data_IF_228782918133
#
_entry.id   IF_228782918133
#
_cell.length_a   1.000
_cell.length_b   1.000
_cell.length_c   1.000
_cell.angle_alpha   90.00
_cell.angle_beta   90.00
_cell.angle_gamma   90.00
#
_symmetry.space_group_name_H-M   'P 1'
#
loop_
_entity.id
_entity.type
_entity.pdbx_description
1 polymer ?
#
# COMPACT_ATOMS: atom_id res chain seq x y z
N UNK A 1 -17.99 9.52 28.04
CA UNK A 1 -18.39 9.89 27.06
C UNK A 1 -18.74 8.44 26.78
N UNK A 2 -20.33 8.64 26.26
CA UNK A 2 -21.17 7.17 26.20
C UNK A 2 -21.28 6.46 25.21
N UNK A 3 -20.33 4.76 25.61
CA UNK A 3 -20.35 3.61 24.04
C UNK A 3 -21.27 4.03 23.38
N UNK A 4 -21.33 4.64 22.09
CA UNK A 4 -22.23 4.44 21.31
C UNK A 4 -22.43 2.81 20.62
N UNK A 5 -23.39 2.28 20.58
CA UNK A 5 -23.31 0.53 19.95
C UNK A 5 -23.23 0.43 18.52
N UNK A 6 -22.33 0.52 17.94
CA UNK A 6 -22.44 0.58 16.11
C UNK A 6 -23.88 -0.93 15.78
N UNK A 7 -24.23 -0.05 14.49
CA UNK A 7 -25.24 -0.65 13.85
C UNK A 7 -24.54 -1.73 12.62
N UNK A 8 -23.15 -1.40 12.45
CA UNK A 8 -22.81 -1.77 11.00
C UNK A 8 -22.08 -3.26 11.51
N UNK A 9 -22.38 -3.91 10.28
CA UNK A 9 -22.12 -5.61 10.62
C UNK A 9 -20.36 -5.30 10.68
N UNK A 10 -20.11 -5.10 10.08
CA UNK A 10 -18.80 -4.73 9.74
C UNK A 10 -17.75 -4.59 10.66
N UNK A 11 -18.11 -3.34 11.18
CA UNK A 11 -17.57 -3.37 13.12
C UNK A 11 -17.14 -4.85 14.03
N UNK A 12 -17.95 -5.36 13.56
CA UNK A 12 -17.96 -6.76 14.24
C UNK A 12 -17.16 -7.85 13.30
N UNK A 13 -17.46 -7.66 12.41
CA UNK A 13 -17.38 -8.91 11.53
C UNK A 13 -15.97 -8.34 11.00
N UNK A 14 -14.75 -8.32 11.44
CA UNK A 14 -13.29 -7.50 10.95
C UNK A 14 -12.24 -9.02 10.60
N UNK A 15 -12.88 -9.84 10.34
CA UNK A 15 -11.50 -10.94 10.20
C UNK A 15 -11.84 -10.84 8.72
N UNK A 16 -10.50 -11.72 8.30
CA UNK A 16 -10.29 -11.88 6.77
C UNK A 16 -11.23 -12.97 6.32
N UNK A 17 -11.91 -13.73 7.16
CA UNK A 17 -13.06 -14.95 6.71
C UNK A 17 -14.33 -14.12 6.66
N UNK A 18 -14.25 -12.75 6.92
CA UNK A 18 -15.44 -11.83 6.89
C UNK A 18 -15.24 -11.02 5.49
N UNK A 19 -14.36 -10.48 5.17
CA UNK A 19 -14.37 -10.07 3.59
C UNK A 19 -14.47 -10.91 2.72
N UNK A 20 -13.73 -12.35 2.99
CA UNK A 20 -13.92 -13.04 2.10
C UNK A 20 -15.47 -13.60 1.12
N UNK A 21 -16.22 -13.62 2.68
CA UNK A 21 -17.80 -13.94 2.49
C UNK A 21 -18.51 -12.65 1.68
N UNK A 22 -18.41 -11.51 2.23
CA UNK A 22 -18.36 -10.14 1.46
C UNK A 22 -18.14 -10.41 0.26
N UNK A 23 -16.90 -10.51 -0.60
CA UNK A 23 -16.22 -10.84 -1.70
C UNK A 23 -17.39 -11.61 -2.69
N UNK A 24 -17.57 -12.99 -1.65
CA UNK A 24 -18.17 -14.29 -2.36
C UNK A 24 -20.14 -13.65 -2.69
N UNK A 25 -20.10 -12.93 -1.92
CA UNK A 25 -21.42 -12.77 -1.72
C UNK A 25 -21.44 -11.56 -2.97
N UNK A 26 -20.90 -10.72 -3.27
CA UNK A 26 -20.55 -9.48 -4.09
C UNK A 26 -20.75 -10.48 -5.44
N UNK A 27 -19.59 -10.97 -5.81
CA UNK A 27 -19.64 -12.15 -6.77
C UNK A 27 -20.91 -12.97 -6.74
N UNK A 28 -21.34 -13.46 -6.33
CA UNK A 28 -22.85 -14.57 -6.71
C UNK A 28 -23.57 -13.44 -7.29
N UNK A 29 -23.96 -12.12 -6.37
CA UNK A 29 -25.03 -11.23 -7.29
C UNK A 29 -24.81 -10.81 -8.16
N UNK A 30 -23.62 -10.79 -9.37
CA UNK A 30 -23.57 -10.22 -10.42
C UNK A 30 -24.65 -9.61 -11.49
N UNK A 31 -25.45 -10.26 -11.37
CA UNK A 31 -27.05 -10.43 -12.12
C UNK A 31 -28.19 -9.83 -10.95
N UNK A 32 -27.93 -9.36 -9.87
CA UNK A 32 -28.50 -8.37 -9.18
C UNK A 32 -29.67 -7.55 -9.72
N UNK A 33 -31.14 -7.68 -9.41
CA UNK A 33 -31.94 -6.66 -9.84
C UNK A 33 -32.08 -5.38 -8.79
N UNK A 34 -31.15 -5.05 -8.21
CA UNK A 34 -30.96 -4.08 -7.50
C UNK A 34 -29.49 -3.43 -8.18
N UNK A 35 -29.94 -2.53 -8.45
CA UNK A 35 -28.93 -1.75 -9.72
C UNK A 35 -27.56 -1.66 -9.04
N UNK A 36 -27.86 -1.17 -7.48
CA UNK A 36 -26.36 -0.60 -6.58
C UNK A 36 -25.62 -1.98 -6.72
N UNK A 37 -26.24 -2.70 -6.23
CA UNK A 37 -25.32 -4.50 -6.13
C UNK A 37 -24.84 -5.02 -7.20
N UNK A 38 -25.74 -4.79 -8.33
CA UNK A 38 -25.15 -5.31 -9.62
C UNK A 38 -23.76 -4.32 -10.16
N UNK A 39 -24.08 -3.01 -9.99
CA UNK A 39 -22.84 -2.35 -10.52
C UNK A 39 -21.55 -1.96 -9.88
N UNK A 40 -21.78 -2.47 -8.19
CA UNK A 40 -20.80 -2.87 -7.86
C UNK A 40 -20.16 -3.93 -7.83
N UNK A 41 -20.90 -5.62 -8.09
CA UNK A 41 -20.39 -6.65 -8.51
C UNK A 41 -19.46 -6.15 -9.68
N UNK A 42 -20.15 -5.97 -10.75
CA UNK A 42 -19.64 -5.54 -12.20
C UNK A 42 -18.37 -4.64 -11.90
N UNK A 43 -18.39 -3.38 -11.51
CA UNK A 43 -16.72 -2.41 -11.19
C UNK A 43 -15.54 -3.82 -10.73
N UNK A 44 -16.25 -4.36 -9.37
CA UNK A 44 -15.22 -5.39 -9.00
C UNK A 44 -14.57 -6.49 -9.87
N UNK A 45 -15.54 -7.08 -10.50
CA UNK A 45 -15.04 -7.69 -11.07
C UNK A 45 -14.20 -7.74 -12.43
N UNK A 46 -14.71 -6.34 -13.07
CA UNK A 46 -14.33 -5.67 -14.40
C UNK A 46 -12.77 -5.29 -13.57
N UNK A 47 -12.61 -4.68 -12.85
CA UNK A 47 -10.99 -4.48 -12.24
C UNK A 47 -10.20 -5.32 -12.29
N UNK A 48 -10.91 -6.76 -11.99
CA UNK A 48 -10.01 -7.76 -11.51
C UNK A 48 -9.12 -8.13 -12.38
N UNK A 49 -10.04 -8.08 -13.81
CA UNK A 49 -9.76 -8.45 -15.32
C UNK A 49 -9.17 -7.40 -16.26
N UNK A 50 -9.29 -6.30 -15.85
CA UNK A 50 -9.10 -5.04 -16.65
C UNK A 50 -7.61 -4.98 -17.14
N UNK A 51 -6.47 -5.49 -16.53
CA UNK A 51 -5.37 -5.40 -16.65
C UNK A 51 -4.55 -6.67 -17.83
N UNK A 52 -5.76 -7.27 -18.12
CA UNK A 52 -5.84 -8.70 -19.53
C UNK A 52 -6.88 -8.83 -20.27
N UNK A 53 -7.40 -7.80 -20.55
CA UNK A 53 -8.83 -7.13 -21.70
C UNK A 53 -7.93 -6.62 -22.61
N UNK A 54 -6.69 -5.57 -22.13
CA UNK A 54 -5.85 -4.74 -22.95
C UNK A 54 -5.06 -5.53 -23.48
N UNK A 55 -4.66 -5.44 -25.15
CA UNK A 55 -4.05 -6.26 -25.66
C UNK A 55 -2.83 -5.24 -25.73
N UNK A 56 -2.86 -4.37 -25.69
CA UNK A 56 -2.01 -3.26 -25.86
C UNK A 56 -1.15 -2.63 -24.15
N UNK A 57 -1.13 -3.32 -23.59
CA UNK A 57 -0.86 -2.58 -21.81
C UNK A 57 0.13 -3.53 -21.74
N UNK A 58 1.09 -4.42 -22.21
CA UNK A 58 2.49 -4.93 -22.43
C UNK A 58 3.40 -4.10 -22.06
N UNK A 59 3.34 -2.66 -22.50
CA UNK A 59 4.83 -2.07 -22.31
C UNK A 59 4.70 -0.54 -21.64
N UNK A 60 3.93 -0.66 -20.55
CA UNK A 60 4.05 0.70 -19.51
C UNK A 60 4.27 0.20 -18.33
N UNK A 61 4.59 0.81 -17.49
CA UNK A 61 4.41 0.68 -15.94
C UNK A 61 3.04 2.05 -15.98
N UNK A 62 2.07 1.85 -16.15
CA UNK A 62 1.05 2.73 -15.73
C UNK A 62 0.84 2.32 -14.27
N UNK A 63 1.09 3.45 -13.33
CA UNK A 63 0.39 3.73 -11.72
C UNK A 63 -0.93 4.01 -12.44
N UNK A 64 -1.33 2.69 -11.76
CA UNK A 64 -3.52 3.21 -11.63
C UNK A 64 -3.75 4.03 -11.07
N UNK A 65 -3.76 5.20 -10.99
CA UNK A 65 -4.27 6.79 -9.78
C UNK A 65 -5.68 6.65 -10.93
N UNK A 66 -6.72 6.37 -9.75
CA UNK A 66 -8.05 6.67 -10.18
C UNK A 66 -8.26 6.06 -11.52
N UNK A 67 -9.41 5.45 -10.83
CA UNK A 67 -10.23 4.50 -12.45
C UNK A 67 -10.92 5.86 -12.92
N UNK A 68 -11.01 6.76 -14.25
CA UNK A 68 -11.71 6.54 -15.00
C UNK A 68 -12.46 5.71 -15.65
N UNK A 69 -13.61 5.62 -14.35
CA UNK A 69 -14.73 5.02 -14.70
C UNK A 69 -15.78 5.71 -15.91
N UNK A 70 -15.05 5.57 -16.85
CA UNK A 70 -16.28 5.78 -18.21
C UNK A 70 -17.19 4.92 -18.04
N UNK A 71 -18.40 4.34 -17.24
CA UNK A 71 -19.47 3.69 -17.14
C UNK A 71 -20.20 3.63 -18.42
N UNK A 72 -19.94 3.85 -19.46
CA UNK A 72 -20.71 4.33 -20.48
C UNK A 72 -19.44 3.23 -21.53
N UNK A 73 -19.02 2.44 -21.22
CA UNK A 73 -18.22 2.09 -22.41
C UNK A 73 -18.19 0.26 -22.44
N UNK A 74 -18.69 -0.60 -21.70
CA UNK A 74 -18.94 -1.87 -20.95
C UNK A 74 -19.85 -2.31 -22.13
N UNK A 75 -19.41 -3.69 -22.98
CA UNK A 75 -20.55 -4.09 -24.26
C UNK A 75 -21.29 -5.16 -23.64
N UNK A 76 -20.51 -5.85 -22.45
CA UNK A 76 -21.12 -7.02 -21.94
C UNK A 76 -21.03 -7.08 -20.44
N UNK A 77 -21.92 -7.39 -19.77
CA UNK A 77 -21.53 -7.66 -18.26
C UNK A 77 -21.26 -8.80 -18.23
N UNK A 78 -19.89 -9.10 -17.04
CA UNK A 78 -19.10 -10.00 -16.70
C UNK A 78 -19.97 -11.04 -16.13
N UNK A 79 -20.23 -12.23 -16.48
CA UNK A 79 -20.67 -13.59 -15.58
C UNK A 79 -20.05 -14.00 -14.87
N UNK A 80 -20.57 -14.38 -13.91
CA UNK A 80 -20.20 -15.54 -12.48
C UNK A 80 -20.87 -16.59 -12.66
N UNK A 81 -19.73 -17.99 -13.00
CA UNK A 81 -20.02 -19.53 -13.73
C UNK A 81 -20.06 -19.75 -11.97
N UNK A 82 -18.83 -19.32 -10.93
CA UNK A 82 -18.74 -20.67 -10.11
C UNK A 82 -18.09 -19.18 -8.80
N UNK A 83 -18.38 -19.33 -7.35
CA UNK A 83 -17.35 -18.89 -6.67
C UNK A 83 -16.98 -19.78 -5.52
N UNK A 84 -16.16 -20.35 -5.03
CA UNK A 84 -15.65 -21.33 -4.55
C UNK A 84 -14.66 -20.46 -3.55
N UNK A 85 -14.63 -20.69 -2.23
CA UNK A 85 -13.97 -20.41 -0.95
C UNK A 85 -13.29 -21.36 -0.55
N UNK A 86 -12.23 -21.11 0.03
CA UNK A 86 -10.88 -21.95 0.30
C UNK A 86 -10.58 -23.10 -0.45
N UNK A 87 -10.71 -22.55 -1.57
CA UNK A 87 -10.11 -23.48 -2.60
C UNK A 87 -8.50 -23.77 -2.92
N UNK A 88 -7.94 -24.80 -2.30
CA UNK A 88 -6.59 -25.78 -2.29
C UNK A 88 -5.61 -24.81 -1.57
N UNK A 89 -6.09 -23.86 -0.48
CA UNK A 89 -5.19 -22.72 -0.07
C UNK A 89 -5.26 -21.42 -0.42
N UNK A 90 -6.10 -21.15 -1.53
CA UNK A 90 -6.62 -19.74 -2.09
C UNK A 90 -7.80 -19.36 -1.13
N UNK A 91 -7.88 -17.95 -0.61
CA UNK A 91 -8.97 -17.32 0.07
C UNK A 91 -10.13 -17.83 -1.08
N UNK A 92 -10.09 -17.08 -1.82
CA UNK A 92 -11.39 -17.14 -3.09
C UNK A 92 -11.07 -17.50 -4.37
N UNK A 93 -11.63 -18.34 -5.18
CA UNK A 93 -11.69 -18.36 -6.96
C UNK A 93 -12.82 -18.05 -6.92
N UNK A 94 -13.07 -17.14 -8.24
CA UNK A 94 -13.78 -17.00 -9.16
C UNK A 94 -13.75 -17.32 -10.67
N UNK A 95 -14.94 -18.17 -11.58
CA UNK A 95 -14.96 -18.49 -12.48
C UNK A 95 -15.71 -17.51 -13.50
N UNK A 96 -15.12 -16.92 -13.84
CA UNK A 96 -16.05 -15.70 -14.71
C UNK A 96 -15.86 -15.80 -16.37
N UNK A 97 -16.87 -15.33 -16.86
CA UNK A 97 -17.02 -14.87 -18.87
C UNK A 97 -17.09 -13.29 -18.85
N UNK A 98 -16.51 -13.10 -19.83
CA UNK A 98 -16.65 -11.85 -20.43
C UNK A 98 -15.88 -11.82 -21.71
N UNK A 99 -16.41 -11.27 -22.90
CA UNK A 99 -16.48 -11.00 -24.34
C UNK A 99 -15.87 -12.16 -24.75
N UNK A 100 -16.52 -13.33 -24.60
CA UNK A 100 -16.22 -14.66 -24.78
C UNK A 100 -15.41 -15.62 -24.30
N UNK A 101 -14.25 -14.91 -23.27
CA UNK A 101 -13.19 -15.05 -22.75
C UNK A 101 -13.16 -15.64 -21.31
N UNK A 102 -12.76 -17.08 -20.94
CA UNK A 102 -12.86 -17.48 -19.70
C UNK A 102 -11.96 -16.88 -18.80
N UNK A 103 -12.27 -16.40 -17.27
CA UNK A 103 -11.27 -16.11 -16.41
C UNK A 103 -11.14 -16.82 -14.98
N UNK A 104 -10.00 -17.41 -14.56
CA UNK A 104 -10.33 -18.08 -13.03
C UNK A 104 -9.47 -17.07 -12.60
N UNK A 105 -10.24 -16.21 -11.27
CA UNK A 105 -9.30 -14.91 -10.66
C UNK A 105 -9.12 -15.96 -9.43
N UNK A 106 -8.00 -15.41 -8.99
CA UNK A 106 -7.08 -15.84 -7.86
C UNK A 106 -7.30 -14.92 -6.79
N UNK A 107 -8.00 -15.21 -5.73
CA UNK A 107 -8.17 -13.96 -4.66
C UNK A 107 -6.76 -14.34 -3.17
N UNK A 108 -6.50 -13.26 -3.24
CA UNK A 108 -5.76 -13.48 -1.89
C UNK A 108 -6.06 -12.22 -0.73
N UNK A 109 -6.93 -12.94 0.34
CA UNK A 109 -7.58 -11.32 0.96
C UNK A 109 -6.64 -11.80 2.38
N UNK A 110 -6.00 -10.00 2.25
CA UNK A 110 -6.15 -9.64 3.75
C UNK A 110 -6.65 -8.16 4.35
N UNK A 111 -6.34 -8.44 5.83
CA UNK A 111 -6.83 -7.12 6.54
C UNK A 111 -5.84 -6.51 6.84
N UNK A 112 -5.05 -6.70 7.89
CA UNK A 112 -3.88 -6.46 8.14
C UNK A 112 -2.46 -7.37 7.78
N UNK A 113 -2.59 -8.07 7.66
CA UNK A 113 -1.36 -9.38 7.59
C UNK A 113 -0.37 -8.92 5.91
N UNK A 114 0.96 -9.40 5.58
CA UNK A 114 1.48 -9.27 4.52
C UNK A 114 1.45 -10.86 3.74
N UNK A 115 1.54 -10.89 2.11
CA UNK A 115 1.75 -11.77 1.95
C UNK A 115 3.40 -12.46 2.53
N UNK A 116 3.40 -14.04 2.30
CA UNK A 116 4.67 -14.64 2.93
C UNK A 116 4.99 -15.66 1.67
N UNK A 117 6.09 -15.59 1.72
CA UNK A 117 6.93 -16.83 1.15
C UNK A 117 6.40 -17.84 -0.23
N UNK A 118 5.94 -16.53 -0.90
CA UNK A 118 6.05 -17.01 -2.25
C UNK A 118 4.58 -17.27 -2.59
N UNK A 119 3.89 -17.22 -1.76
CA UNK A 119 2.25 -17.67 -1.65
C UNK A 119 1.57 -17.01 -3.39
N UNK A 120 1.37 -15.84 -3.54
CA UNK A 120 0.98 -15.68 -4.82
C UNK A 120 1.25 -16.31 -6.03
N UNK A 121 2.92 -16.60 -6.55
CA UNK A 121 3.35 -17.00 -7.38
C UNK A 121 3.43 -18.88 -7.38
N UNK A 122 2.54 -19.15 -6.41
CA UNK A 122 2.83 -20.65 -6.24
C UNK A 122 1.12 -21.06 -6.38
N UNK A 123 0.21 -20.04 -6.02
CA UNK A 123 -0.70 -20.62 -6.41
C UNK A 123 -1.23 -20.17 -8.27
N UNK A 124 -1.00 -19.12 -8.69
CA UNK A 124 -0.80 -19.05 -10.09
C UNK A 124 0.09 -19.99 -10.83
N UNK A 125 0.99 -20.70 -9.90
CA UNK A 125 1.40 -21.98 -11.01
C UNK A 125 0.61 -23.32 -10.75
N UNK A 126 0.16 -23.70 -9.20
CA UNK A 126 -0.65 -24.62 -9.28
C UNK A 126 -1.61 -24.44 -10.44
N UNK A 127 -2.66 -23.18 -10.62
CA UNK A 127 -3.98 -22.79 -11.28
C UNK A 127 -3.75 -23.15 -12.68
N UNK A 128 -2.20 -22.67 -13.24
CA UNK A 128 -1.65 -22.56 -15.00
C UNK A 128 -1.90 -24.40 -15.09
N UNK A 129 -1.18 -24.64 -14.54
CA UNK A 129 -1.30 -26.63 -14.76
C UNK A 129 -2.57 -27.17 -15.46
N UNK A 130 -3.54 -26.86 -14.67
CA UNK A 130 -5.08 -27.29 -14.48
C UNK A 130 -6.16 -26.76 -15.85
N UNK A 131 -5.82 -25.27 -16.58
CA UNK A 131 -6.73 -24.54 -17.20
C UNK A 131 -5.57 -24.51 -18.49
N UNK A 132 -5.71 -24.89 -19.60
CA UNK A 132 -4.91 -24.33 -20.44
C UNK A 132 -6.12 -23.26 -21.43
N UNK A 133 -7.10 -23.12 -21.47
CA UNK A 133 -7.99 -22.55 -22.02
C UNK A 133 -8.56 -21.52 -21.27
N UNK A 134 -8.04 -21.15 -20.17
CA UNK A 134 -8.68 -19.95 -19.17
C UNK A 134 -7.69 -18.84 -18.98
N UNK A 135 -7.74 -17.63 -18.74
CA UNK A 135 -7.01 -16.77 -18.48
C UNK A 135 -6.78 -16.88 -16.75
N UNK A 136 -5.82 -16.72 -16.36
CA UNK A 136 -5.46 -16.81 -14.67
C UNK A 136 -5.12 -15.27 -14.52
N UNK A 137 -5.57 -15.07 -13.53
CA UNK A 137 -5.69 -13.57 -12.96
C UNK A 137 -5.35 -13.56 -11.30
N UNK A 138 -4.60 -12.83 -10.62
CA UNK A 138 -4.56 -12.64 -9.12
C UNK A 138 -5.15 -11.47 -8.72
N UNK A 139 -5.73 -11.51 -8.14
CA UNK A 139 -6.21 -10.40 -6.98
C UNK A 139 -5.65 -10.05 -5.69
N UNK A 140 -4.57 -9.15 -5.39
CA UNK A 140 -4.30 -9.02 -4.03
C UNK A 140 -5.55 -7.84 -3.64
N UNK A 141 -6.49 -8.43 -2.52
CA UNK A 141 -7.54 -7.67 -1.91
C UNK A 141 -7.30 -7.20 -0.55
N UNK A 142 -7.07 -6.02 -0.54
CA UNK A 142 -7.07 -5.59 1.15
C UNK A 142 -7.33 -4.40 1.24
N UNK A 143 -8.64 -4.77 2.71
CA UNK A 143 -9.64 -3.46 3.42
C UNK A 143 -8.24 -2.53 4.14
N UNK A 144 -7.04 -2.15 3.79
CA UNK A 144 -5.76 -1.59 4.42
C UNK A 144 -5.27 -0.58 3.30
N UNK A 145 -4.62 -0.18 3.48
CA UNK A 145 -3.19 0.43 2.68
C UNK A 145 -2.27 -0.77 2.33
N UNK A 146 -1.88 -0.61 1.26
CA UNK A 146 -1.11 -1.50 0.88
C UNK A 146 0.62 -0.93 0.35
N UNK A 147 1.13 -0.78 1.43
CA UNK A 147 2.65 -0.36 1.34
C UNK A 147 3.36 -1.05 0.38
N UNK A 148 3.27 -2.42 0.09
CA UNK A 148 4.05 -3.16 -0.24
C UNK A 148 3.26 -3.60 -2.02
N UNK A 149 2.50 -2.53 -2.26
CA UNK A 149 1.67 -2.72 -3.85
C UNK A 149 3.02 -3.21 -5.11
N UNK A 150 4.03 -2.27 -5.04
CA UNK A 150 5.24 -2.35 -5.98
C UNK A 150 5.85 -4.02 -6.07
N UNK A 151 5.84 -4.45 -4.14
CA UNK A 151 7.06 -5.22 -4.52
C UNK A 151 5.98 -6.58 -4.52
N UNK A 152 4.67 -6.37 -4.58
CA UNK A 152 3.95 -7.52 -5.32
C UNK A 152 3.42 -7.48 -6.83
N UNK A 153 3.56 -6.07 -7.02
CA UNK A 153 3.23 -6.02 -8.76
C UNK A 153 4.55 -6.32 -9.92
N UNK A 154 5.93 -6.24 -8.40
CA UNK A 154 7.23 -6.55 -9.18
C UNK A 154 7.28 -8.33 -8.85
N UNK A 155 7.02 -9.14 -8.07
CA UNK A 155 7.56 -10.28 -7.69
C UNK A 155 6.53 -11.49 -8.24
N UNK A 156 5.40 -11.16 -8.68
CA UNK A 156 4.20 -11.48 -9.35
C UNK A 156 4.12 -11.33 -11.08
N UNK A 157 5.47 -10.12 -11.50
CA UNK A 157 5.42 -9.79 -12.74
C UNK A 157 3.53 -9.47 -13.58
N UNK A 158 3.15 -8.57 -12.47
CA UNK A 158 2.12 -7.80 -12.76
C UNK A 158 1.25 -8.99 -13.01
N UNK A 159 1.04 -10.25 -12.43
CA UNK A 159 0.54 -11.16 -12.86
C UNK A 159 -1.53 -10.83 -11.76
N UNK A 160 -0.81 -10.56 -10.34
CA UNK A 160 -1.69 -10.15 -9.61
C UNK A 160 -2.33 -8.36 -9.70
N UNK A 161 -3.22 -8.22 -10.01
CA UNK A 161 -3.72 -6.49 -9.83
C UNK A 161 -4.23 -6.41 -7.87
N UNK A 162 -3.43 -4.99 -7.51
CA UNK A 162 -3.91 -4.77 -6.24
C UNK A 162 -4.60 -3.98 -5.97
N UNK A 163 -5.69 -3.85 -4.97
CA UNK A 163 -6.80 -3.43 -4.92
C UNK A 163 -6.51 -3.19 -3.30
N UNK A 164 -6.24 -1.62 -2.70
CA UNK A 164 -6.44 -1.37 -1.24
C UNK A 164 -8.04 -0.79 -1.02
N UNK A 165 -8.04 -0.04 0.28
CA UNK A 165 -9.52 0.03 0.21
C UNK A 165 -10.00 1.30 -0.59
N UNK A 166 -9.10 2.04 -0.73
CA UNK A 166 -9.39 3.01 -1.66
C UNK A 166 -10.24 2.25 -3.03
N UNK A 167 -9.33 1.65 -3.75
CA UNK A 167 -9.64 0.97 -5.18
C UNK A 167 -11.04 0.28 -4.31
N UNK A 168 -11.09 -0.59 -3.67
CA UNK A 168 -12.60 -0.92 -3.43
C UNK A 168 -13.66 -0.21 -3.12
N UNK A 169 -13.29 1.12 -2.41
CA UNK A 169 -14.28 1.86 -1.89
C UNK A 169 -15.02 2.14 -3.39
N UNK A 170 -13.96 2.76 -4.36
CA UNK A 170 -14.53 3.29 -5.49
C UNK A 170 -14.95 2.37 -6.40
N UNK A 171 -14.86 0.70 -6.41
CA UNK A 171 -15.96 0.22 -6.93
C UNK A 171 -17.13 0.09 -6.36
N UNK A 172 -17.39 0.87 -4.88
CA UNK A 172 -18.57 0.01 -4.62
C UNK A 172 -19.72 1.07 -4.88
N UNK A 173 -21.06 1.00 -4.94
CA UNK A 173 -22.01 1.99 -5.73
C UNK A 173 -22.47 3.05 -4.43
N UNK A 174 -22.73 4.24 -4.39
CA UNK A 174 -23.09 5.30 -3.77
C UNK A 174 -24.71 5.11 -3.51
N UNK A 175 -25.42 5.36 -2.12
CA UNK A 175 -26.52 5.39 -1.95
C UNK A 175 -27.35 4.09 -2.18
N UNK A 176 -26.68 2.76 -2.26
CA UNK A 176 -27.26 1.72 -1.76
C UNK A 176 -28.47 1.58 -0.92
N UNK A 177 -29.41 0.84 -1.08
CA UNK A 177 -30.76 0.22 -0.11
C UNK A 177 -30.36 -0.94 0.40
N UNK A 178 -29.56 -1.77 -0.26
CA UNK A 178 -28.80 -2.87 0.61
C UNK A 178 -27.52 -3.09 1.58
N UNK A 179 -28.33 -3.66 2.89
CA UNK A 179 -27.92 -3.46 4.00
C UNK A 179 -26.52 -3.75 3.99
N UNK A 180 -26.05 -4.45 3.22
CA UNK A 180 -24.60 -5.36 3.59
C UNK A 180 -23.72 -4.24 2.54
N UNK A 181 -24.07 -4.36 1.51
CA UNK A 181 -23.36 -3.51 0.40
C UNK A 181 -22.94 -2.18 1.17
N UNK A 182 -23.88 -1.19 1.55
CA UNK A 182 -24.20 -0.15 2.60
C UNK A 182 -23.00 -0.31 3.88
N UNK A 183 -23.65 -1.06 4.68
CA UNK A 183 -22.22 -1.78 6.23
C UNK A 183 -20.87 -1.42 5.82
N UNK A 184 -20.68 -2.20 4.13
CA UNK A 184 -19.22 -2.66 4.11
C UNK A 184 -18.83 -1.09 3.27
N UNK A 185 -19.69 -0.82 2.60
CA UNK A 185 -18.73 0.74 2.05
C UNK A 185 -18.64 1.61 3.08
N UNK A 186 -19.43 1.95 4.35
CA UNK A 186 -19.39 2.77 5.43
C UNK A 186 -18.23 3.14 5.95
N UNK A 187 -18.16 1.20 5.92
CA UNK A 187 -16.73 1.21 6.69
C UNK A 187 -15.36 1.32 6.53
N UNK A 188 -15.41 1.30 4.70
CA UNK A 188 -14.27 1.76 4.10
C UNK A 188 -14.27 3.72 4.11
N UNK A 189 -15.46 3.68 3.93
CA UNK A 189 -15.32 5.38 3.77
C UNK A 189 -14.87 6.10 5.30
N UNK A 190 -15.39 5.25 6.52
CA UNK A 190 -15.05 5.79 7.42
C UNK A 190 -13.45 5.68 7.44
N UNK A 191 -12.83 4.39 7.03
CA UNK A 191 -11.26 4.60 7.08
C UNK A 191 -10.75 5.47 6.36
N UNK A 192 -11.51 6.01 5.15
CA UNK A 192 -10.74 6.83 4.35
C UNK A 192 -10.81 8.42 4.68
N UNK A 193 -11.95 8.50 5.14
CA UNK A 193 -11.99 10.16 6.54
C UNK A 193 -11.08 9.81 7.32
N UNK A 194 -10.72 9.30 8.34
CA UNK A 194 -10.28 9.13 9.36
C UNK A 194 -9.10 9.44 8.58
N UNK A 195 -8.14 8.33 7.43
CA UNK A 195 -7.10 8.90 6.75
C UNK A 195 -6.63 9.95 6.69
N UNK A 196 -7.54 10.62 6.13
CA UNK A 196 -7.66 12.08 5.34
C UNK A 196 -7.52 13.14 6.34
N UNK A 197 -7.96 12.93 7.87
CA UNK A 197 -8.16 13.79 9.05
C UNK A 197 -6.36 14.33 8.82
N UNK A 198 -5.39 13.73 8.28
CA UNK A 198 -3.95 14.37 8.24
C UNK A 198 -3.90 15.98 7.60
N UNK A 199 -5.08 16.31 6.92
CA UNK A 199 -4.87 17.48 6.50
C UNK A 199 -5.39 18.91 7.55
N UNK A 200 -5.72 18.22 8.44
CA UNK A 200 -6.18 19.16 9.38
C UNK A 200 -5.61 18.97 10.86
N UNK A 201 -4.62 18.10 11.21
CA UNK A 201 -4.38 17.73 12.60
C UNK A 201 -3.14 18.15 12.66
N UNK A 202 -2.59 18.55 13.53
CA UNK A 202 -1.01 18.48 13.64
C UNK A 202 -0.37 17.06 13.73
N UNK A 203 0.62 17.11 13.01
CA UNK A 203 1.59 16.02 13.01
C UNK A 203 1.46 15.32 13.83
N UNK A 204 1.93 15.51 15.08
CA UNK A 204 2.16 14.63 16.48
C UNK A 204 0.72 14.22 16.98
N UNK A 205 -0.29 14.36 16.65
CA UNK A 205 -1.50 13.61 16.94
C UNK A 205 -1.83 13.15 15.82
N UNK A 206 -1.01 12.34 14.79
CA UNK A 206 -1.68 11.65 13.57
C UNK A 206 -1.52 10.17 13.91
N UNK A 207 -2.41 9.53 14.35
CA UNK A 207 -2.20 7.80 14.25
C UNK A 207 -1.59 7.11 12.53
N UNK A 208 -1.41 5.91 12.65
CA UNK A 208 -1.08 5.24 12.01
C UNK A 208 -1.54 5.25 10.57
N UNK A 209 -2.82 5.26 10.49
CA UNK A 209 -3.76 5.39 9.15
C UNK A 209 -2.96 6.99 8.29
N UNK A 210 -3.26 8.17 9.45
CA UNK A 210 -3.09 9.61 9.19
C UNK A 210 -1.72 9.76 8.24
N UNK A 211 -0.58 8.59 9.03
CA UNK A 211 0.66 8.61 8.31
C UNK A 211 0.60 8.10 7.02
N UNK A 212 0.37 6.74 6.85
CA UNK A 212 -0.24 6.37 5.94
C UNK A 212 -0.48 6.88 4.25
N UNK A 213 -1.43 7.44 4.72
CA UNK A 213 -2.72 8.50 3.53
C UNK A 213 -1.26 9.59 3.24
N UNK A 214 -0.36 10.20 4.18
CA UNK A 214 0.26 11.10 3.79
C UNK A 214 1.69 11.18 3.16
N UNK A 215 2.47 9.60 3.58
CA UNK A 215 3.31 8.50 2.94
C UNK A 215 3.23 8.67 1.32
N UNK A 216 1.73 7.77 1.20
CA UNK A 216 1.20 8.12 -0.08
C UNK A 216 1.07 9.09 -0.94
N UNK A 217 0.34 10.09 -0.74
CA UNK A 217 0.23 11.56 -1.09
C UNK A 217 2.04 11.95 -1.38
N UNK A 218 3.07 11.65 -0.33
CA UNK A 218 4.07 12.43 -0.47
C UNK A 218 4.81 11.37 -1.55
N UNK A 219 4.92 10.33 -1.96
CA UNK A 219 5.56 9.41 -2.48
C UNK A 219 4.99 9.52 -3.98
N UNK A 220 3.25 9.91 -3.88
CA UNK A 220 3.08 10.27 -5.17
C UNK A 220 3.83 11.60 -6.07
N UNK A 221 3.97 12.60 -5.53
CA UNK A 221 4.72 13.95 -5.54
C UNK A 221 5.93 13.69 -5.78
N UNK A 222 6.84 12.80 -5.01
CA UNK A 222 8.02 12.57 -5.08
C UNK A 222 8.36 11.80 -6.46
N UNK A 223 7.55 10.56 -6.53
CA UNK A 223 7.45 10.01 -8.26
C UNK A 223 7.69 11.23 -9.07
N UNK A 224 6.61 11.96 -9.50
CA UNK A 224 6.12 12.73 -10.21
C UNK A 224 7.59 13.62 -10.74
N UNK A 225 8.90 13.89 -9.68
CA UNK A 225 10.23 14.76 -9.84
C UNK A 225 10.66 13.70 -10.28
N UNK A 226 10.35 12.39 -10.52
CA UNK A 226 12.00 11.46 -10.30
C UNK A 226 12.58 10.79 -9.33
N UNK A 227 11.89 10.94 -7.92
CA UNK A 227 12.51 10.23 -6.83
C UNK A 227 11.86 9.23 -6.52
N UNK A 228 12.74 8.04 -6.90
CA UNK A 228 11.79 6.56 -6.46
C UNK A 228 11.71 6.64 -4.68
N UNK A 229 10.67 5.46 -4.22
CA UNK A 229 10.67 5.35 -3.38
C UNK A 229 9.35 4.30 -2.56
N UNK A 230 9.19 4.49 -1.22
CA UNK A 230 7.94 3.54 -0.86
C UNK A 230 8.46 3.42 0.98
N UNK A 231 7.04 2.82 1.30
CA UNK A 231 6.96 3.18 2.51
C UNK A 231 6.43 1.68 3.08
N UNK A 232 6.89 1.03 4.67
CA UNK A 232 6.44 0.45 5.40
C UNK A 232 6.62 0.55 6.59
N UNK A 233 5.65 -0.72 7.05
CA UNK A 233 5.69 -1.00 8.67
C UNK A 233 7.21 -1.72 9.49
N UNK A 234 8.02 -1.32 9.45
CA UNK A 234 9.02 -2.11 10.90
C UNK A 234 8.55 -2.56 11.93
N UNK A 235 8.15 -3.79 11.75
CA UNK A 235 7.69 -4.25 12.98
C UNK A 235 9.20 -4.85 14.20
N UNK A 236 8.92 -4.47 15.27
CA UNK A 236 10.04 -4.80 16.42
C UNK A 236 9.05 -5.24 17.39
N UNK A 237 9.89 -5.15 18.22
CA UNK A 237 9.22 -6.17 19.87
C UNK A 237 8.32 -5.11 20.32
N UNK A 238 8.70 -3.48 20.66
CA UNK A 238 8.20 -2.18 20.99
C UNK A 238 6.96 -2.09 20.30
N UNK A 239 6.28 -2.17 19.30
CA UNK A 239 5.00 -2.19 18.48
C UNK A 239 5.50 -1.90 16.84
N UNK A 240 6.26 -1.99 16.63
CA UNK A 240 6.31 -1.78 15.39
C UNK A 240 6.58 -0.27 14.95
N UNK A 241 6.73 0.27 13.89
CA UNK A 241 6.69 2.07 13.29
C UNK A 241 6.37 1.83 11.59
N UNK A 242 5.87 3.08 10.99
CA UNK A 242 5.57 3.28 10.05
C UNK A 242 6.88 3.64 9.65
N UNK A 243 7.53 3.68 8.36
CA UNK A 243 8.60 4.26 8.04
C UNK A 243 8.17 4.97 6.20
N UNK A 244 8.43 6.10 5.54
CA UNK A 244 9.02 6.02 4.47
C UNK A 244 10.64 6.19 4.20
N UNK A 245 10.92 5.60 3.11
CA UNK A 245 12.19 5.68 2.22
C UNK A 245 12.50 6.09 0.71
N UNK A 246 13.19 7.36 0.68
CA UNK A 246 13.20 7.33 -0.59
C UNK A 246 14.48 8.25 -0.99
N UNK A 247 14.72 8.29 -2.13
CA UNK A 247 16.07 8.93 -2.85
C UNK A 247 16.37 8.20 -4.22
N UNK A 248 17.48 8.76 -4.73
CA UNK A 248 18.20 8.06 -5.59
C UNK A 248 19.40 7.49 -5.06
N UNK A 249 19.55 6.13 -5.47
CA UNK A 249 20.85 5.38 -5.26
C UNK A 249 21.79 5.85 -5.87
N UNK A 250 22.44 6.70 -4.92
CA UNK A 250 23.92 7.64 -4.99
C UNK A 250 24.78 6.63 -4.95
N UNK A 251 25.79 6.14 -5.50
CA UNK A 251 27.13 5.83 -5.24
C UNK A 251 28.21 6.60 -4.40
N UNK A 252 28.08 6.62 -3.21
CA UNK A 252 29.03 8.27 -2.62
C UNK A 252 30.24 7.67 -1.75
N UNK A 253 31.37 8.21 -1.81
CA UNK A 253 32.76 7.57 -1.07
C UNK A 253 33.28 6.48 -2.02
N UNK A 254 34.70 6.29 -1.33
CA UNK A 254 35.60 5.53 -1.88
C UNK A 254 35.04 3.85 -1.92
N UNK A 255 33.80 3.74 -1.38
CA UNK A 255 33.95 1.83 -1.34
C UNK A 255 32.66 2.16 -1.87
N UNK A 256 31.81 3.38 -2.91
CA UNK A 256 30.55 3.42 -3.78
C UNK A 256 29.34 3.07 -2.64
N UNK A 257 29.24 3.23 -1.42
CA UNK A 257 27.84 2.93 -0.78
C UNK A 257 26.75 3.93 -1.03
N UNK A 258 25.47 3.29 -1.02
CA UNK A 258 24.09 3.89 -1.20
C UNK A 258 23.56 4.21 0.16
N UNK A 259 22.96 5.12 -0.38
CA UNK A 259 22.65 6.05 1.11
C UNK A 259 20.74 6.34 0.77
N UNK A 260 20.10 6.42 1.61
CA UNK A 260 18.51 7.01 1.24
C UNK A 260 18.32 7.73 2.08
N UNK A 261 17.09 8.90 1.73
CA UNK A 261 15.69 9.53 3.30
C UNK A 261 14.76 8.71 4.05
N UNK A 262 15.17 8.65 4.56
CA UNK A 262 14.45 8.01 5.81
C UNK A 262 13.35 8.47 6.73
N UNK A 263 11.95 9.03 6.35
CA UNK A 263 11.19 9.87 7.60
C UNK A 263 10.25 8.49 8.15
N UNK A 264 10.87 8.46 9.34
CA UNK A 264 10.38 7.42 10.36
C UNK A 264 9.56 7.40 11.28
N UNK A 265 8.06 7.53 12.17
CA UNK A 265 6.89 7.36 12.76
C UNK A 265 7.92 7.19 14.36
N UNK A 266 7.31 7.53 15.37
CA UNK A 266 7.68 7.04 16.50
C UNK A 266 6.84 5.55 16.91
N UNK A 267 7.28 5.05 18.04
CA UNK A 267 7.22 3.79 18.27
C UNK A 267 5.68 3.99 19.41
N UNK A 268 4.97 3.29 19.52
CA UNK A 268 4.11 3.48 20.31
C UNK A 268 4.42 3.56 21.90
N UNK A 269 5.78 3.08 22.31
CA UNK A 269 6.22 3.61 23.49
C UNK A 269 7.04 4.52 23.21
N UNK A 270 6.96 5.52 23.41
CA UNK A 270 8.29 6.50 22.63
C UNK A 270 9.11 6.62 24.16
N UNK A 271 10.24 6.63 23.99
CA UNK A 271 11.44 6.67 24.48
C UNK A 271 11.87 8.07 23.90
N UNK A 272 11.27 8.32 23.48
CA UNK A 272 11.60 10.11 22.60
C UNK A 272 10.63 10.90 22.52
N UNK A 273 10.97 12.16 22.63
CA UNK A 273 9.42 13.11 22.09
C UNK A 273 9.47 13.71 20.95
N UNK A 274 9.53 12.67 20.18
CA UNK A 274 9.38 13.15 19.07
C UNK A 274 7.71 12.32 18.52
N UNK A 275 7.55 12.56 17.01
CA UNK A 275 6.46 11.60 16.66
C UNK A 275 6.88 11.27 15.13
N UNK A 276 7.81 12.40 14.35
CA UNK A 276 8.60 11.69 13.71
C UNK A 276 9.75 12.38 13.26
N UNK A 277 10.61 11.34 12.23
CA UNK A 277 12.12 12.19 11.98
C UNK A 277 12.48 11.93 10.84
N UNK A 278 13.54 12.67 9.87
CA UNK A 278 14.15 12.55 8.71
C UNK A 278 15.85 12.00 8.98
N UNK A 279 15.91 10.65 8.55
CA UNK A 279 17.70 10.76 8.92
C UNK A 279 17.99 10.25 7.32
N UNK A 280 19.29 10.44 7.58
CA UNK A 280 19.78 10.16 5.93
C UNK A 280 20.43 8.40 6.87
N UNK A 281 20.31 7.46 5.96
CA UNK A 281 20.28 5.63 6.26
C UNK A 281 20.90 5.03 5.20
N UNK A 282 21.84 4.37 5.55
CA UNK A 282 22.97 3.43 4.42
C UNK A 282 22.02 2.26 4.06
N UNK A 283 21.89 1.51 2.91
CA UNK A 283 20.71 1.22 2.14
C UNK A 283 21.26 -0.51 2.61
N UNK A 284 22.20 -1.05 3.01
CA UNK A 284 23.18 -2.20 3.30
C UNK A 284 23.90 -2.73 2.30
N UNK A 285 24.43 -3.91 2.30
CA UNK A 285 25.10 -4.13 0.93
C UNK A 285 24.47 -5.89 0.76
N UNK A 286 23.63 -6.31 1.29
CA UNK A 286 22.76 -7.27 0.96
C UNK A 286 23.29 -8.52 1.71
N UNK A 287 24.49 -8.45 2.16
CA UNK A 287 25.21 -9.47 3.33
C UNK A 287 24.66 -9.67 4.61
N UNK A 288 23.60 -8.97 5.15
CA UNK A 288 22.85 -8.32 6.58
C UNK A 288 23.61 -7.62 7.72
N UNK A 289 25.06 -7.41 6.66
CA UNK A 289 26.36 -7.19 8.03
C UNK A 289 25.97 -5.47 8.03
N UNK A 290 26.05 -5.86 9.70
CA UNK A 290 25.91 -4.36 10.29
C UNK A 290 27.09 -3.55 10.38
N UNK A 291 26.92 -2.12 9.65
CA UNK A 291 28.35 -1.19 9.73
C UNK A 291 27.82 -0.12 10.65
N UNK A 292 28.72 0.73 11.35
CA UNK A 292 28.45 1.75 12.19
C UNK A 292 28.76 2.89 11.17
N UNK A 293 28.23 4.24 11.39
CA UNK A 293 28.81 5.27 10.74
C UNK A 293 30.43 5.47 10.49
N UNK A 294 31.26 5.25 11.59
CA UNK A 294 32.75 5.14 11.46
C UNK A 294 33.11 4.28 10.10
N UNK A 295 32.52 3.38 9.71
CA UNK A 295 32.79 2.47 8.77
C UNK A 295 33.20 3.12 7.28
N UNK A 296 32.37 4.55 7.25
CA UNK A 296 32.32 5.05 6.32
C UNK A 296 33.29 6.41 6.34
N UNK A 297 34.17 6.39 5.26
CA UNK A 297 35.00 7.84 5.12
C UNK A 297 34.00 8.72 4.53
N UNK A 298 32.98 9.40 4.82
CA UNK A 298 31.76 10.15 4.70
C UNK A 298 31.58 11.35 5.55
N UNK A 299 31.77 12.58 5.45
CA UNK A 299 31.34 13.55 6.17
C UNK A 299 29.88 13.44 6.95
N UNK A 300 29.25 13.95 8.23
CA UNK A 300 27.82 14.18 8.89
C UNK A 300 27.31 15.17 7.69
N UNK A 301 26.14 14.17 8.09
CA UNK A 301 24.54 15.00 7.09
C UNK A 301 23.74 15.23 8.64
N UNK A 302 23.88 16.65 8.70
CA UNK A 302 22.66 17.29 9.85
C UNK A 302 22.69 17.25 11.16
N UNK A 303 22.36 16.91 12.26
CA UNK A 303 22.19 16.52 13.73
C UNK A 303 22.85 15.50 13.69
N UNK A 304 24.05 14.55 14.53
CA UNK A 304 23.85 13.62 15.33
C UNK A 304 23.00 12.76 16.19
N UNK A 305 22.61 11.47 16.25
CA UNK A 305 21.48 11.14 16.52
C UNK A 305 22.07 10.51 17.60
N UNK A 306 21.86 10.91 18.82
CA UNK A 306 22.45 10.72 20.19
C UNK A 306 22.06 9.06 20.66
N UNK A 307 21.06 8.45 20.14
CA UNK A 307 20.05 7.45 20.64
C UNK A 307 20.47 6.37 20.09
N UNK A 308 21.36 6.29 18.85
CA UNK A 308 21.59 5.07 18.41
C UNK A 308 22.69 4.37 18.68
N UNK A 309 22.67 3.67 19.93
CA UNK A 309 23.66 2.42 19.70
C UNK A 309 24.55 1.50 18.39
N UNK A 310 25.33 2.29 17.80
CA UNK A 310 26.13 1.16 17.22
C UNK A 310 25.80 0.35 15.75
N UNK A 311 24.55 0.37 15.65
CA UNK A 311 23.94 -1.06 14.86
C UNK A 311 23.77 -0.58 13.81
N UNK A 312 23.01 0.91 13.07
CA UNK A 312 22.69 0.93 12.00
C UNK A 312 23.27 2.12 11.14
N UNK A 313 24.04 2.13 10.15
CA UNK A 313 24.80 3.41 9.22
C UNK A 313 23.81 4.45 9.23
N UNK A 314 23.55 4.90 10.44
CA UNK A 314 22.69 6.69 10.19
C UNK A 314 23.81 7.68 9.79
N UNK A 315 23.99 8.23 9.12
CA UNK A 315 24.79 9.66 8.71
C UNK A 315 24.40 10.45 9.38
N UNK A 316 22.92 11.19 9.71
CA UNK A 316 23.16 11.88 10.16
C UNK A 316 20.85 11.88 10.46
N UNK A 317 20.60 12.95 11.14
CA UNK A 317 19.08 13.51 11.46
C UNK A 317 19.17 15.02 10.97
N UNK A 318 17.84 15.10 10.23
CA UNK A 318 17.63 16.43 9.41
C UNK A 318 16.66 17.30 10.10
N UNK A 319 16.19 16.63 10.25
CA UNK A 319 15.08 17.14 11.44
C UNK A 319 14.04 16.04 12.26
N UNK A 320 13.40 16.52 13.35
CA UNK A 320 12.32 16.30 13.95
C UNK A 320 11.40 16.97 14.44
N UNK A 321 9.99 16.09 14.40
CA UNK A 321 8.48 16.86 14.94
C UNK A 321 8.79 16.29 15.99
N UNK A 322 8.60 16.94 17.23
CA UNK A 322 8.60 16.82 18.60
C UNK A 322 7.36 16.69 19.03
N UNK A 323 6.99 16.20 20.37
CA UNK A 323 5.78 15.74 20.97
C UNK A 323 4.88 17.36 21.08
N UNK A 324 5.63 18.55 20.91
CA UNK A 324 5.13 20.13 21.53
C UNK A 324 5.36 20.91 20.22
N UNK A 325 5.22 20.42 18.89
CA UNK A 325 5.28 20.79 17.80
C UNK A 325 3.65 21.16 17.49
N UNK A 326 3.64 22.03 16.63
CA UNK A 326 2.53 22.76 15.76
C UNK A 326 2.11 22.10 14.22
N UNK A 327 3.69 21.53 14.16
CA UNK A 327 3.51 21.37 12.47
C UNK A 327 2.47 20.40 11.78
N UNK A 328 1.78 20.96 10.89
CA UNK A 328 0.83 20.06 9.98
C UNK A 328 1.40 19.92 9.16
N UNK A 329 0.70 19.06 7.87
CA UNK A 329 0.99 18.34 6.45
C UNK A 329 1.95 19.00 5.86
N UNK A 330 1.22 20.50 5.68
CA UNK A 330 2.12 21.36 4.60
C UNK A 330 3.57 21.81 5.15
N UNK A 331 3.83 22.34 6.74
CA UNK A 331 4.78 22.51 7.42
C UNK A 331 5.76 21.12 7.44
N UNK A 332 5.25 19.35 7.52
CA UNK A 332 6.06 18.85 7.39
C UNK A 332 6.62 18.71 6.01
N UNK A 333 5.74 18.91 4.75
CA UNK A 333 6.23 18.23 3.27
C UNK A 333 7.16 19.55 3.02
N UNK A 334 6.98 20.76 3.62
CA UNK A 334 8.16 21.98 3.12
C UNK A 334 9.85 20.98 4.07
N UNK A 335 9.71 20.82 5.07
CA UNK A 335 10.18 19.70 5.99
C UNK A 335 11.27 18.78 5.29
N UNK A 336 10.45 18.22 4.68
CA UNK A 336 11.02 17.21 3.39
C UNK A 336 11.34 17.74 2.71
N UNK A 337 11.05 18.33 1.89
CA UNK A 337 11.88 19.47 0.56
C UNK A 337 13.37 19.81 0.99
N UNK A 338 12.99 20.38 2.04
CA UNK A 338 14.51 20.87 2.42
C UNK A 338 15.28 19.90 2.65
N UNK A 339 15.16 19.29 3.57
CA UNK A 339 15.76 17.67 3.23
C UNK A 339 16.34 16.76 2.55
N UNK A 340 15.25 16.84 1.07
CA UNK A 340 15.74 16.70 -0.21
C UNK A 340 16.89 17.58 -0.54
N UNK A 341 16.55 18.71 -0.68
CA UNK A 341 17.80 19.37 -0.96
C UNK A 341 18.77 19.63 -0.52
N UNK A 342 19.18 19.02 1.16
CA UNK A 342 20.53 19.33 1.78
C UNK A 342 20.82 17.41 1.49
N UNK A 343 20.33 16.50 1.30
CA UNK A 343 20.77 15.43 0.63
C UNK A 343 21.44 15.58 -0.63
N UNK A 344 20.64 15.88 -1.72
CA UNK A 344 21.16 16.18 -3.09
C UNK A 344 22.64 17.03 -3.02
N UNK A 345 22.62 18.07 -2.11
CA UNK A 345 24.04 18.83 -1.93
C UNK A 345 25.01 17.96 -1.28
N UNK A 346 24.74 16.77 -0.14
CA UNK A 346 25.56 16.11 0.30
C UNK A 346 25.95 15.06 -0.69
N UNK A 347 24.70 14.26 -1.72
CA UNK A 347 25.21 13.36 -2.42
C UNK A 347 26.19 13.90 -3.43
N UNK A 348 25.77 15.17 -4.11
CA UNK A 348 26.49 16.09 -5.13
C UNK A 348 28.40 16.37 -4.19
N UNK A 349 28.21 16.59 -3.14
CA UNK A 349 29.96 16.90 -2.78
C UNK A 349 30.78 15.33 -2.32
N UNK A 350 29.72 14.30 -2.43
CA UNK A 350 30.86 13.17 -2.03
C UNK A 350 30.72 12.17 -2.88
N UNK A 351 30.05 12.51 -4.86
CA UNK A 351 30.01 11.79 -5.28
C UNK A 351 31.13 10.83 -5.59
N UNK A 352 31.04 9.35 -5.50
CA UNK A 352 32.19 8.69 -6.41
C UNK A 352 32.63 9.10 -8.02
N UNK A 353 33.88 9.39 -8.38
CA UNK A 353 33.85 9.69 -9.70
C UNK A 353 34.11 7.95 -10.24
#
# INVERSE_FOLDING_TARGET
MGNTISKNLFDYATSELSQDAFLCWLAANWDSEDETVHDSAQNLLFRCIQAHTDDTACNNSKSYTAVDTHPNERHEDIQVFKVTRQHEHMDVLLELGYEGRKYDVIVEDKTRSRDHDDQLNRYYGELSIESADVQIVGLYFKSDFVPERREIEDSTSGRYVVMDYNDILGCLSNGSTNLILQSYRDRLQEKADHAQEFTSKEVKDWEDDQFCAFFESTLASLHSIGLSGSFGRNDNRNGGRYSMWFGNQRKLGPHRDSFHLNLETANKNPNGNWACRMIVRWDGDGTGGRRSRRDFELPQIGDRCSSMKSQFAIMGRLFDINSNSTDGAEELTDKINDAIATYQTWCDANASE
#
